data_IF_982978427441
#
_entry.id   IF_982978427441
#
_cell.length_a   1.000
_cell.length_b   1.000
_cell.length_c   1.000
_cell.angle_alpha   90.00
_cell.angle_beta   90.00
_cell.angle_gamma   90.00
#
_symmetry.space_group_name_H-M   'P 1'
#
loop_
_entity.id
_entity.type
_entity.pdbx_description
1 polymer ?
#
# COMPACT_ATOMS: atom_id res chain seq x y z
N UNK A 1 45.95 -18.63 -5.57
CA UNK A 1 45.12 -18.87 -4.70
C UNK A 1 44.81 -17.52 -4.03
N UNK A 2 45.44 -16.69 -3.88
CA UNK A 2 45.01 -15.62 -3.44
C UNK A 2 43.37 -14.53 -4.14
N UNK A 3 43.92 -14.57 -5.62
CA UNK A 3 42.80 -14.36 -6.28
C UNK A 3 41.70 -15.08 -6.79
N UNK A 4 41.57 -16.27 -7.09
CA UNK A 4 40.65 -16.98 -6.61
C UNK A 4 40.00 -16.85 -5.22
N UNK A 5 40.65 -16.72 -4.10
CA UNK A 5 39.64 -16.32 -3.37
C UNK A 5 39.01 -15.06 -2.87
N UNK A 6 39.41 -13.97 -3.53
CA UNK A 6 38.91 -12.85 -3.57
C UNK A 6 37.96 -12.56 -4.35
N UNK A 7 37.54 -13.55 -5.73
CA UNK A 7 36.86 -13.83 -6.63
C UNK A 7 35.56 -14.33 -6.18
N UNK A 8 36.07 -15.68 -5.54
CA UNK A 8 34.79 -16.05 -5.03
C UNK A 8 34.31 -15.33 -3.50
N UNK A 9 34.61 -14.51 -2.94
CA UNK A 9 34.50 -13.79 -1.93
C UNK A 9 32.95 -12.51 -2.72
N UNK A 10 33.76 -11.88 -3.58
CA UNK A 10 32.86 -10.74 -4.20
C UNK A 10 31.59 -11.27 -5.18
N UNK A 11 31.83 -12.98 -5.59
CA UNK A 11 30.36 -13.52 -5.95
C UNK A 11 29.24 -13.68 -4.32
N UNK A 12 29.51 -14.02 -3.49
CA UNK A 12 28.88 -13.69 -2.30
C UNK A 12 28.44 -12.68 -1.80
N UNK A 13 29.33 -11.23 -2.12
CA UNK A 13 28.94 -10.35 -1.81
C UNK A 13 27.34 -9.99 -2.76
N UNK A 14 27.89 -9.94 -3.98
CA UNK A 14 26.83 -9.83 -4.88
C UNK A 14 25.39 -10.19 -4.52
N UNK A 15 25.43 -11.85 -3.76
CA UNK A 15 24.16 -12.61 -3.49
C UNK A 15 23.53 -11.55 -2.32
N UNK A 16 24.28 -10.81 -1.38
CA UNK A 16 23.73 -10.45 -0.28
C UNK A 16 23.14 -9.16 -0.62
N UNK A 17 23.36 -8.58 -1.54
CA UNK A 17 22.54 -7.07 -2.01
C UNK A 17 21.63 -6.88 -2.71
N UNK A 18 20.41 -7.93 -2.45
CA UNK A 18 19.11 -7.89 -3.05
C UNK A 18 18.58 -7.38 -1.72
N UNK A 19 18.67 -6.18 -1.10
CA UNK A 19 17.87 -5.59 -0.21
C UNK A 19 17.08 -4.26 -1.81
N UNK A 20 15.96 -4.82 -2.42
CA UNK A 20 15.32 -3.90 -3.36
C UNK A 20 15.12 -2.64 -2.31
N UNK A 21 15.03 -1.84 -2.49
CA UNK A 21 14.68 -0.70 -2.10
C UNK A 21 13.09 -0.71 -2.27
N UNK A 22 12.19 -0.60 -0.92
CA UNK A 22 10.73 -1.05 -1.61
C UNK A 22 10.13 -0.32 -2.63
N UNK A 23 9.33 -0.74 -3.16
CA UNK A 23 8.34 -0.04 -4.78
C UNK A 23 7.79 1.26 -4.49
N UNK A 24 8.25 2.15 -4.45
CA UNK A 24 7.26 3.52 -4.78
C UNK A 24 5.84 3.25 -5.26
N UNK A 25 4.97 3.35 -4.62
CA UNK A 25 3.97 3.32 -5.00
C UNK A 25 2.18 3.87 -4.63
N UNK A 26 2.11 4.11 -5.36
CA UNK A 26 0.48 4.91 -5.64
C UNK A 26 -0.31 3.89 -5.67
N UNK A 27 -1.76 3.64 -4.58
CA UNK A 27 -2.84 2.92 -4.64
C UNK A 27 -3.97 3.93 -5.37
N UNK A 28 -4.07 3.15 -6.36
CA UNK A 28 -5.93 3.75 -6.61
C UNK A 28 -6.94 2.99 -6.52
N UNK A 29 -7.99 3.06 -5.75
CA UNK A 29 -9.09 1.57 -5.34
C UNK A 29 -10.16 2.66 -4.93
N UNK A 30 -11.55 1.92 -5.04
CA UNK A 30 -12.92 1.73 -5.06
C UNK A 30 -13.40 1.04 -3.70
N UNK A 31 -12.26 1.27 -2.49
CA UNK A 31 -12.62 0.44 -1.53
C UNK A 31 -13.55 0.87 -0.65
N UNK A 32 -14.18 -0.58 -0.23
CA UNK A 32 -15.52 -0.42 0.42
C UNK A 32 -17.03 -0.70 -0.76
N UNK A 33 -16.59 -0.99 -2.02
CA UNK A 33 -17.60 -1.88 -2.71
C UNK A 33 -17.94 -3.11 -2.15
N UNK A 34 -16.59 -3.90 -1.74
CA UNK A 34 -16.53 -5.47 -1.50
C UNK A 34 -15.28 -5.56 -1.29
N UNK A 35 -14.56 -6.62 -0.71
CA UNK A 35 -13.52 -6.64 0.33
C UNK A 35 -12.07 -6.98 -0.18
N UNK A 36 -11.89 -7.11 -1.16
CA UNK A 36 -10.61 -7.19 -2.13
C UNK A 36 -9.94 -6.14 -1.82
N UNK A 37 -10.09 -5.07 -2.06
CA UNK A 37 -9.41 -3.37 -2.22
C UNK A 37 -9.37 -3.29 -0.54
N UNK A 38 -9.67 -3.76 0.04
CA UNK A 38 -9.34 -4.09 1.64
C UNK A 38 -8.37 -5.01 2.08
N UNK A 39 -8.18 -6.03 1.40
CA UNK A 39 -7.27 -7.45 1.61
C UNK A 39 -6.17 -6.54 0.58
N UNK A 40 -6.09 -5.86 -0.40
CA UNK A 40 -4.91 -5.18 -1.54
C UNK A 40 -4.40 -3.82 -0.18
N UNK A 41 -4.94 -3.45 0.62
CA UNK A 41 -4.21 -2.26 1.39
C UNK A 41 -3.74 -2.80 1.58
N UNK A 42 -4.27 -3.84 3.21
CA UNK A 42 -3.59 -4.16 4.25
C UNK A 42 -2.52 -5.06 4.05
N UNK A 43 -2.24 -5.60 2.34
CA UNK A 43 -1.30 -6.68 2.09
C UNK A 43 -0.06 -5.65 1.79
N UNK A 44 -0.46 -4.48 1.45
CA UNK A 44 0.31 -3.21 1.04
C UNK A 44 1.05 -2.56 2.36
N UNK A 45 0.21 -2.67 3.56
CA UNK A 45 0.44 -1.88 4.66
C UNK A 45 1.61 -2.96 5.32
N UNK A 46 1.22 -4.20 5.59
CA UNK A 46 2.02 -5.60 5.73
C UNK A 46 3.07 -5.50 5.70
N UNK A 47 3.29 -5.24 4.63
CA UNK A 47 4.56 -5.30 3.18
C UNK A 47 5.96 -3.99 3.18
N UNK A 48 6.02 -3.30 4.08
CA UNK A 48 6.62 -2.11 3.75
C UNK A 48 8.16 -2.57 3.07
N UNK A 49 8.59 -3.49 3.37
CA UNK A 49 10.01 -3.71 2.81
C UNK A 49 9.61 -4.06 1.04
N UNK A 50 8.32 -4.23 0.77
CA UNK A 50 8.03 -4.80 -0.41
C UNK A 50 7.52 -3.36 -1.15
N UNK A 51 7.14 -2.23 -0.74
CA UNK A 51 6.03 -1.37 -1.19
C UNK A 51 6.16 -0.13 0.06
N UNK A 52 6.98 1.08 -0.44
CA UNK A 52 6.79 2.25 -0.12
C UNK A 52 5.73 3.02 -0.80
N UNK A 53 4.39 3.21 0.30
CA UNK A 53 2.89 3.37 -0.04
C UNK A 53 3.27 4.78 -0.09
N UNK A 54 3.10 6.16 -0.98
CA UNK A 54 3.16 7.46 -0.93
C UNK A 54 2.35 7.95 -0.78
N UNK A 55 1.22 7.27 -1.51
CA UNK A 55 -0.22 8.02 -1.93
C UNK A 55 -1.30 6.77 -1.97
N UNK A 56 -2.35 7.34 -1.25
CA UNK A 56 -3.88 6.51 -2.06
C UNK A 56 -4.84 7.34 -2.09
N UNK A 57 -5.49 7.01 -3.74
CA UNK A 57 -6.39 7.88 -3.97
C UNK A 57 -7.74 6.75 -3.85
N UNK A 58 -8.75 7.71 -3.35
CA UNK A 58 -10.34 6.95 -3.60
C UNK A 58 -10.84 7.27 -4.63
N UNK A 59 -11.42 5.96 -5.26
CA UNK A 59 -11.67 6.72 -6.81
C UNK A 59 -13.17 6.04 -6.73
N UNK A 60 -14.50 6.50 -7.80
CA UNK A 60 -15.83 6.03 -7.81
C UNK A 60 -16.81 6.46 -6.77
N UNK A 61 -18.03 6.99 -6.96
CA UNK A 61 -18.91 6.98 -6.41
C UNK A 61 -18.92 7.89 -5.35
N UNK A 62 -18.93 7.68 -4.04
CA UNK A 62 -18.95 8.17 -2.62
C UNK A 62 -17.18 8.08 -2.09
N UNK A 63 -16.64 8.94 -2.86
CA UNK A 63 -15.21 8.61 -2.47
C UNK A 63 -14.67 9.46 -1.24
N UNK A 64 -15.60 10.40 -0.60
CA UNK A 64 -15.43 11.23 0.67
C UNK A 64 -15.57 9.55 1.77
N UNK A 65 -16.53 8.76 1.14
CA UNK A 65 -17.04 7.56 2.30
C UNK A 65 -15.84 6.85 2.16
N UNK A 66 -15.51 6.34 0.62
CA UNK A 66 -13.81 5.44 0.83
C UNK A 66 -12.83 6.31 1.31
N UNK A 67 -12.95 7.48 1.32
CA UNK A 67 -11.33 8.17 1.72
C UNK A 67 -11.89 7.54 3.63
N UNK A 68 -13.04 7.99 4.21
CA UNK A 68 -12.93 7.65 5.32
C UNK A 68 -12.84 5.97 6.04
N UNK A 69 -13.04 4.99 5.17
CA UNK A 69 -13.00 3.84 5.07
C UNK A 69 -11.33 3.63 5.32
N UNK A 70 -10.53 4.04 4.13
CA UNK A 70 -9.11 3.89 4.01
C UNK A 70 -8.46 4.48 5.30
N UNK A 71 -9.10 6.03 5.80
CA UNK A 71 -8.05 6.40 7.18
C UNK A 71 -8.79 5.90 8.53
N UNK A 72 -9.46 5.17 8.54
CA UNK A 72 -9.94 4.30 9.27
C UNK A 72 -8.93 3.18 9.54
N UNK A 73 -8.75 2.29 8.37
CA UNK A 73 -7.71 1.04 7.83
C UNK A 73 -6.35 1.89 8.33
N UNK A 74 -5.88 2.91 7.98
CA UNK A 74 -4.74 3.36 8.00
C UNK A 74 -4.53 3.97 9.68
N UNK A 75 -5.33 4.19 10.43
CA UNK A 75 -5.50 4.48 11.94
C UNK A 75 -5.18 2.91 12.62
N UNK A 76 -5.90 1.97 12.03
CA UNK A 76 -5.88 0.60 12.94
C UNK A 76 -4.04 0.09 12.54
N UNK A 77 -3.61 0.79 11.04
CA UNK A 77 -2.28 0.51 10.69
C UNK A 77 -1.30 1.54 11.95
N UNK A 78 -1.69 1.73 12.52
CA UNK A 78 -0.82 3.33 13.06
C UNK A 78 0.04 4.41 11.84
N UNK A 79 -0.89 3.85 10.54
CA UNK A 79 -0.33 5.08 9.29
C UNK A 79 -0.73 6.14 9.16
N UNK A 80 -0.50 7.36 9.90
CA UNK A 80 -0.70 8.68 9.91
C UNK A 80 -0.32 9.60 8.95
N UNK A 81 1.11 8.85 8.50
CA UNK A 81 1.74 9.80 7.29
C UNK A 81 1.40 9.65 6.07
N UNK A 82 0.58 8.59 5.86
CA UNK A 82 0.18 8.09 4.03
C UNK A 82 -1.23 9.40 3.81
N UNK A 83 -0.62 10.08 3.12
CA UNK A 83 -1.60 10.84 2.33
C UNK A 83 -3.32 10.41 2.34
N UNK A 84 -4.03 10.91 2.18
CA UNK A 84 -5.28 10.29 1.27
C UNK A 84 -6.03 10.97 0.32
N UNK A 85 -5.88 11.53 -0.93
CA UNK A 85 -6.80 11.86 -1.77
C UNK A 85 -8.36 11.57 -2.22
N UNK A 86 -9.25 12.53 -2.06
CA UNK A 86 -10.41 12.31 -2.64
C UNK A 86 -10.40 12.84 -3.60
N UNK A 87 -11.01 11.64 -4.40
CA UNK A 87 -11.04 11.21 -6.17
C UNK A 87 -12.39 12.08 -6.22
N UNK A 88 -12.39 12.25 -7.85
CA UNK A 88 -13.43 12.57 -7.51
C UNK A 88 -15.09 11.82 -7.94
N UNK A 89 -16.35 12.85 -7.08
CA UNK A 89 -17.65 12.14 -6.82
C UNK A 89 -18.48 11.76 -8.06
N UNK A 90 -18.41 10.17 -8.12
CA UNK A 90 -19.06 9.78 -9.94
C UNK A 90 -20.57 8.60 -9.55
N UNK A 91 -21.12 9.01 -8.47
CA UNK A 91 -22.40 8.55 -8.07
C UNK A 91 -22.60 8.19 -6.18
N UNK A 92 -23.91 7.52 -6.34
CA UNK A 92 -23.95 7.47 -4.82
C UNK A 92 -24.55 5.94 -4.61
N UNK A 93 -23.75 4.81 -5.24
CA UNK A 93 -23.86 3.13 -5.02
C UNK A 93 -23.75 3.72 -3.71
N UNK A 94 -24.33 2.22 -2.88
CA UNK A 94 -24.02 2.11 -1.61
C UNK A 94 -22.71 1.65 -1.10
N UNK A 95 -21.85 2.08 -0.06
CA UNK A 95 -20.40 1.28 0.33
C UNK A 95 -20.58 0.61 1.43
N UNK A 96 -20.66 -0.69 0.89
CA UNK A 96 -20.92 -1.61 2.22
C UNK A 96 -20.03 -1.43 3.72
N UNK A 97 -19.13 -1.10 3.14
CA UNK A 97 -18.10 -1.15 4.56
C UNK A 97 -18.02 -0.03 5.57
N UNK A 98 -19.22 1.38 4.79
CA UNK A 98 -18.72 2.28 5.22
C UNK A 98 -18.94 3.09 7.19
N UNK A 99 -20.25 1.81 7.28
CA UNK A 99 -21.14 1.70 8.58
C UNK A 99 -19.81 1.23 9.61
N UNK A 100 -18.79 0.25 8.91
CA UNK A 100 -17.96 0.04 9.95
C UNK A 100 -16.95 1.27 9.98
N UNK A 101 -16.55 2.18 8.90
CA UNK A 101 -15.54 3.19 9.08
C UNK A 101 -16.25 4.67 9.80
N UNK A 102 -17.32 4.87 10.18
CA UNK A 102 -17.69 5.57 10.66
C UNK A 102 -17.58 5.71 12.19
#
# INVERSE_FOLDING_TARGET
>A
MKILIVLSIWSIISIIQIYTIPIPTILDTDIGSDYDDQMALTYILANPTIFDLKLIVCSTFNTTARAQITAKTLAIFGRFDIPIAIGQNTGTRDIFEYEWAQ
#
